data_IF_289667024848
#
_entry.id   IF_289667024848
#
_cell.length_a   1.000
_cell.length_b   1.000
_cell.length_c   1.000
_cell.angle_alpha   90.00
_cell.angle_beta   90.00
_cell.angle_gamma   90.00
#
_symmetry.space_group_name_H-M   'P 1'
#
loop_
_entity.id
_entity.type
_entity.pdbx_description
1 polymer ?
#
# COMPACT_ATOMS: atom_id res chain seq x y z
N UNK A 1 -11.56 14.18 5.61
CA UNK A 1 -12.17 12.55 5.60
C UNK A 1 -13.29 13.31 3.89
N UNK A 2 -13.19 12.27 2.73
CA UNK A 2 -14.00 12.79 2.01
C UNK A 2 -14.51 11.57 1.50
N UNK A 3 -15.64 11.28 1.46
CA UNK A 3 -16.75 9.76 1.25
C UNK A 3 -17.60 10.08 -0.03
N UNK A 4 -17.02 9.13 -1.28
CA UNK A 4 -17.87 9.23 -2.56
C UNK A 4 -18.32 7.66 -2.71
N UNK A 5 -19.29 7.41 -2.69
CA UNK A 5 -20.12 6.74 -3.71
C UNK A 5 -20.36 6.63 -4.96
N UNK A 6 -19.67 5.00 -5.54
CA UNK A 6 -19.59 5.02 -7.37
C UNK A 6 -20.05 4.05 -7.91
N UNK A 7 -20.92 4.14 -8.98
CA UNK A 7 -21.36 3.26 -9.68
C UNK A 7 -20.88 2.60 -10.14
N UNK A 8 -20.26 0.94 -9.74
CA UNK A 8 -19.27 0.09 -10.43
C UNK A 8 -20.34 -0.66 -11.48
N UNK A 9 -20.27 -0.39 -12.82
CA UNK A 9 -21.29 -1.24 -13.31
C UNK A 9 -20.82 -2.83 -13.42
N UNK A 10 -21.50 -4.02 -13.63
CA UNK A 10 -21.62 -5.28 -13.50
C UNK A 10 -20.64 -5.85 -12.51
N UNK A 11 -20.50 -5.01 -11.25
CA UNK A 11 -20.28 -5.70 -10.34
C UNK A 11 -20.54 -6.93 -9.64
N UNK A 12 -19.97 -7.86 -9.13
CA UNK A 12 -20.47 -9.23 -8.68
C UNK A 12 -20.92 -9.11 -7.73
N UNK A 13 -22.04 -9.66 -7.22
CA UNK A 13 -23.11 -9.98 -5.76
C UNK A 13 -21.72 -10.38 -5.05
N UNK A 14 -20.64 -11.03 -5.63
CA UNK A 14 -19.61 -11.61 -4.22
C UNK A 14 -18.78 -10.22 -3.62
N UNK A 15 -18.91 -9.26 -4.47
CA UNK A 15 -18.59 -7.95 -3.97
C UNK A 15 -19.37 -7.18 -2.93
N UNK A 16 -20.32 -7.66 -2.69
CA UNK A 16 -21.28 -6.92 -1.59
C UNK A 16 -19.96 -7.27 -0.20
N UNK A 17 -19.99 -6.08 0.23
CA UNK A 17 -19.15 -5.83 2.12
C UNK A 17 -17.59 -6.21 1.34
N UNK A 18 -16.94 -6.06 0.55
CA UNK A 18 -15.33 -6.74 0.21
C UNK A 18 -14.93 -5.10 0.18
N UNK A 19 -13.88 -5.17 1.11
CA UNK A 19 -13.42 -3.94 1.40
C UNK A 19 -11.85 -4.23 1.00
N UNK A 20 -11.18 -3.08 0.54
CA UNK A 20 -9.82 -3.10 -0.09
C UNK A 20 -9.22 -1.76 0.47
N UNK A 21 -8.01 -1.84 1.34
CA UNK A 21 -6.75 -0.77 1.94
C UNK A 21 -6.17 -0.37 0.82
N UNK A 22 -6.60 0.99 -0.47
CA UNK A 22 -5.76 1.25 -1.22
C UNK A 22 -4.97 2.17 -0.79
N UNK A 23 -3.72 2.31 -1.74
CA UNK A 23 -2.76 3.27 -0.72
C UNK A 23 -2.29 2.80 -1.78
N UNK A 24 -1.52 4.68 -2.23
CA UNK A 24 -0.27 4.96 -3.70
C UNK A 24 0.60 6.13 -3.28
N UNK A 25 1.70 5.94 -4.00
CA UNK A 25 2.42 7.34 -3.90
C UNK A 25 3.06 7.67 -2.77
N UNK A 26 3.74 6.38 -1.69
CA UNK A 26 4.23 6.29 -0.58
C UNK A 26 5.50 6.95 -0.69
N UNK A 27 6.47 6.86 -1.76
CA UNK A 27 7.78 7.00 -1.40
C UNK A 27 8.85 7.22 -0.52
N UNK A 28 8.54 5.86 0.30
CA UNK A 28 9.27 5.29 1.37
C UNK A 28 11.10 5.88 1.00
N UNK A 29 11.30 6.70 1.52
CA UNK A 29 12.92 7.15 1.17
C UNK A 29 13.48 7.99 2.34
N UNK A 30 14.45 9.03 2.47
CA UNK A 30 14.52 9.62 2.61
C UNK A 30 13.70 11.17 3.31
N UNK A 31 12.49 10.89 2.66
CA UNK A 31 11.54 12.25 3.40
C UNK A 31 10.55 11.40 4.30
N UNK A 32 9.72 9.84 3.49
CA UNK A 32 8.70 9.21 4.40
C UNK A 32 9.64 8.08 4.95
N UNK A 33 9.84 8.24 6.39
CA UNK A 33 11.01 7.36 7.00
C UNK A 33 10.21 5.98 7.74
N UNK A 34 10.20 5.14 8.19
CA UNK A 34 10.24 4.19 9.29
C UNK A 34 9.48 4.39 10.16
N UNK A 35 9.06 5.51 10.96
CA UNK A 35 7.84 6.24 11.75
C UNK A 35 6.38 6.45 11.04
N UNK A 36 7.21 6.43 9.97
CA UNK A 36 5.36 7.46 9.30
C UNK A 36 5.14 6.15 8.56
N UNK A 37 5.69 5.04 7.78
CA UNK A 37 5.63 4.09 7.69
C UNK A 37 4.72 2.91 8.47
N UNK A 38 5.04 3.22 9.92
CA UNK A 38 4.51 2.36 10.45
C UNK A 38 3.32 2.96 11.25
N UNK A 39 3.07 3.62 11.18
CA UNK A 39 2.16 4.50 11.85
C UNK A 39 1.10 4.62 10.53
N UNK A 40 1.24 4.57 9.14
CA UNK A 40 0.44 4.30 8.43
C UNK A 40 0.04 2.44 8.46
N UNK A 41 0.54 1.95 8.64
CA UNK A 41 0.78 0.00 8.37
C UNK A 41 -0.11 -0.27 10.15
N UNK A 42 -0.06 0.80 10.57
CA UNK A 42 -1.16 0.55 12.43
C UNK A 42 -2.30 0.83 11.46
N UNK A 43 -2.47 1.99 10.93
CA UNK A 43 -3.86 2.61 10.20
C UNK A 43 -4.31 1.62 9.33
N UNK A 44 -3.98 1.41 8.50
CA UNK A 44 -4.32 0.23 7.78
C UNK A 44 -4.73 -1.37 8.40
N UNK A 45 -4.54 -1.83 9.38
CA UNK A 45 -4.51 -2.63 9.83
C UNK A 45 -5.76 -2.91 10.82
N UNK A 46 -5.85 -1.40 11.84
CA UNK A 46 -7.29 -1.11 12.04
C UNK A 46 -8.44 -1.07 11.53
N UNK A 47 -8.42 -0.77 10.30
CA UNK A 47 -9.90 -0.84 9.18
C UNK A 47 -10.43 -1.82 8.77
N UNK A 48 -9.63 -3.15 9.26
CA UNK A 48 -10.13 -4.79 9.38
C UNK A 48 -10.91 -4.23 7.22
N UNK A 49 -9.63 -4.04 6.34
CA UNK A 49 -9.45 -4.28 5.37
C UNK A 49 -9.52 -6.12 5.08
N UNK A 50 -10.28 -6.92 4.29
CA UNK A 50 -9.80 -8.23 3.41
C UNK A 50 -8.14 -8.25 2.93
N UNK A 51 -8.50 -7.53 2.00
CA UNK A 51 -6.87 -6.78 0.83
C UNK A 51 -6.51 -5.48 0.77
N UNK A 52 -5.60 -5.18 1.42
CA UNK A 52 -4.90 -4.43 0.54
C UNK A 52 -3.89 -4.24 -0.68
N UNK A 53 -3.93 -2.75 -1.23
CA UNK A 53 -3.54 -2.05 -2.37
C UNK A 53 -2.04 -1.34 -2.66
N UNK A 54 -0.73 -1.80 -2.86
CA UNK A 54 0.21 -0.26 -2.85
C UNK A 54 0.27 -0.10 -4.71
N UNK A 55 -0.04 1.04 -4.77
CA UNK A 55 -0.12 0.91 -6.95
C UNK A 55 0.49 2.37 -6.74
N UNK A 56 1.83 2.47 -7.36
CA UNK A 56 2.71 2.67 -7.71
C UNK A 56 3.75 3.52 -6.67
N UNK A 57 4.65 3.99 -7.02
CA UNK A 57 6.01 4.93 -6.06
C UNK A 57 5.64 4.56 -4.68
N UNK A 58 5.99 3.30 -4.41
CA UNK A 58 6.36 2.94 -2.74
C UNK A 58 7.21 2.98 -2.16
N UNK A 59 8.36 2.68 -3.27
CA UNK A 59 9.94 3.35 -2.53
C UNK A 59 10.39 4.41 -3.77
N UNK A 60 11.41 5.02 -3.04
CA UNK A 60 12.50 6.57 -3.51
C UNK A 60 14.11 5.24 -4.14
N UNK A 61 13.98 5.32 -5.13
CA UNK A 61 15.34 4.40 -5.67
C UNK A 61 15.09 2.91 -5.48
N UNK A 62 16.66 1.77 -5.07
CA UNK A 62 16.68 0.67 -5.69
C UNK A 62 16.26 0.03 -4.39
N UNK A 63 15.43 -1.44 -4.84
CA UNK A 63 14.76 -1.88 -4.12
C UNK A 63 15.91 -2.14 -2.52
N UNK A 64 16.87 -2.66 -3.16
CA UNK A 64 18.53 -3.19 -2.10
C UNK A 64 18.82 -2.10 -1.20
N UNK A 65 18.35 -0.73 -1.40
CA UNK A 65 19.08 0.64 -0.47
C UNK A 65 18.06 0.62 0.16
N UNK A 66 16.72 0.59 0.08
CA UNK A 66 15.20 0.28 0.80
C UNK A 66 14.86 -0.46 1.57
N UNK A 67 15.39 -1.62 1.58
CA UNK A 67 15.29 -3.06 2.50
C UNK A 67 14.89 -2.37 3.86
N UNK A 68 15.52 -1.80 4.60
CA UNK A 68 15.43 -1.49 6.19
C UNK A 68 14.17 -0.61 6.29
N UNK A 69 13.53 0.05 5.42
CA UNK A 69 12.12 0.64 5.10
C UNK A 69 11.19 -0.03 4.25
N UNK A 70 11.75 -1.07 3.80
CA UNK A 70 10.37 -1.67 3.30
C UNK A 70 9.69 -2.50 4.30
N UNK A 71 10.85 -3.15 5.71
CA UNK A 71 10.67 -4.76 6.31
C UNK A 71 8.89 -3.67 7.37
N UNK A 72 8.87 -2.96 7.56
CA UNK A 72 7.34 -2.43 7.84
C UNK A 72 5.91 -2.79 6.95
N UNK A 73 6.35 -2.30 5.75
CA UNK A 73 5.55 -2.87 4.74
C UNK A 73 5.44 -4.39 4.85
N UNK A 74 6.19 -5.41 4.93
CA UNK A 74 6.25 -6.53 4.56
C UNK A 74 5.45 -7.32 5.67
N UNK A 75 5.56 -6.63 6.99
CA UNK A 75 4.43 -6.81 7.90
C UNK A 75 3.34 -6.78 7.94
N UNK A 76 3.30 -5.62 6.77
CA UNK A 76 1.96 -5.39 6.83
C UNK A 76 1.23 -6.16 5.67
N UNK A 77 1.98 -6.61 4.61
CA UNK A 77 1.48 -7.43 3.26
C UNK A 77 0.98 -9.24 3.71
N UNK A 78 1.48 -9.23 5.25
CA UNK A 78 1.02 -10.92 5.75
C UNK A 78 -0.30 -10.40 6.51
N UNK A 79 -0.79 -9.72 7.06
CA UNK A 79 -1.73 -8.93 7.58
C UNK A 79 -3.22 -9.11 7.41
N UNK A 80 -3.47 -9.36 5.92
CA UNK A 80 -4.68 -9.37 5.29
C UNK A 80 -5.69 -10.26 4.73
N UNK A 81 -6.23 -10.72 5.27
CA UNK A 81 -7.02 -12.34 4.80
C UNK A 81 -6.80 -13.00 3.56
N UNK A 82 -7.04 -11.76 2.16
CA UNK A 82 -6.91 -12.11 1.12
C UNK A 82 -5.46 -11.58 0.67
N UNK A 83 -4.23 -11.26 0.91
CA UNK A 83 -2.78 -10.86 1.05
C UNK A 83 -3.01 -9.24 0.84
N UNK A 84 -1.70 -9.03 0.35
CA UNK A 84 -1.41 -7.41 -0.07
C UNK A 84 -0.39 -7.60 -1.40
N UNK A 85 -0.95 -6.57 -1.98
CA UNK A 85 -0.96 -6.33 -3.67
C UNK A 85 -0.28 -5.51 -3.90
N UNK A 86 0.78 -5.51 -4.95
CA UNK A 86 1.82 -3.98 -4.97
C UNK A 86 1.69 -4.18 -6.26
N UNK A 87 1.71 -2.99 -7.27
CA UNK A 87 1.98 -2.80 -8.57
C UNK A 87 3.32 -1.44 -8.74
N UNK A 88 4.49 -1.62 -9.03
CA UNK A 88 5.88 -0.80 -9.36
C UNK A 88 5.51 0.78 -9.57
N UNK A 89 5.50 1.68 -9.57
CA UNK A 89 5.57 2.97 -10.14
C UNK A 89 6.75 3.22 -11.16
N UNK A 90 6.83 4.08 -11.86
CA UNK A 90 8.31 4.58 -12.18
C UNK A 90 9.00 4.99 -11.40
N UNK A 91 9.28 5.28 -9.66
CA UNK A 91 10.12 5.77 -8.67
C UNK A 91 11.04 4.12 -8.58
N UNK A 92 10.63 2.89 -8.75
CA UNK A 92 11.14 1.92 -8.31
C UNK A 92 11.95 1.31 -9.54
N UNK A 93 12.31 2.56 -10.86
CA UNK A 93 13.02 1.99 -11.85
C UNK A 93 13.74 3.35 -12.29
N UNK A 94 13.66 4.53 -11.46
CA UNK A 94 14.25 5.67 -11.46
C UNK A 94 15.57 5.61 -10.39
N UNK A 95 16.64 5.03 -10.83
CA UNK A 95 17.82 4.97 -9.87
C UNK A 95 18.58 6.41 -10.24
N UNK A 96 18.09 7.47 -9.54
CA UNK A 96 19.15 8.78 -9.20
C UNK A 96 20.10 8.52 -8.59
N UNK A 97 20.69 7.13 -7.80
CA UNK A 97 21.91 6.71 -7.40
C UNK A 97 23.81 7.46 -8.45
#
# INVERSE_FOLDING_TARGET
VYRLELQVPHLSPDADGYTICHVSDLHAGPLVGAPELRRLASLLKSLNCRAAVLNGDVAEGSVETRAPEMEELRTLATSFPDGAYYVPGNHEFYNYD
#
